data_IF_203501951142
#
_entry.id   IF_203501951142
#
_cell.length_a   1.000
_cell.length_b   1.000
_cell.length_c   1.000
_cell.angle_alpha   90.00
_cell.angle_beta   90.00
_cell.angle_gamma   90.00
#
_symmetry.space_group_name_H-M   'P 1'
#
loop_
_entity.id
_entity.type
_entity.pdbx_description
1 polymer ?
#
# COMPACT_ATOMS: atom_id res chain seq x y z
N UNK A 1 -3.80 -63.48 33.20
CA UNK A 1 -3.53 -62.41 33.66
C UNK A 1 -3.23 -60.98 32.58
N UNK A 2 -4.32 -60.69 31.77
CA UNK A 2 -3.75 -59.82 30.46
C UNK A 2 -3.80 -58.38 31.13
N UNK A 3 -2.98 -58.09 30.91
CA UNK A 3 -2.68 -56.00 31.91
C UNK A 3 -2.90 -55.30 29.98
N UNK A 4 -4.31 -54.82 30.02
CA UNK A 4 -4.48 -53.71 29.18
C UNK A 4 -3.49 -52.31 29.47
N UNK A 5 -2.55 -52.23 28.42
CA UNK A 5 -2.04 -50.57 28.95
C UNK A 5 -3.00 -49.55 28.07
N UNK A 6 -3.64 -48.99 28.46
CA UNK A 6 -4.27 -47.72 28.04
C UNK A 6 -2.96 -46.38 27.72
N UNK A 7 -3.05 -46.38 26.90
CA UNK A 7 -2.29 -45.65 25.93
C UNK A 7 -3.12 -43.88 26.04
N UNK A 8 -2.98 -42.90 26.61
CA UNK A 8 -3.49 -42.11 26.92
C UNK A 8 -2.54 -40.97 25.92
N UNK A 9 -3.81 -40.56 24.51
CA UNK A 9 -3.18 -39.75 23.98
C UNK A 9 -3.62 -38.29 24.13
N UNK A 10 -2.45 -37.39 24.81
CA UNK A 10 -2.16 -36.40 24.98
C UNK A 10 -2.51 -35.44 23.70
N UNK A 11 -3.56 -34.77 23.17
CA UNK A 11 -3.98 -34.31 22.62
C UNK A 11 -2.97 -32.84 22.51
N UNK A 12 -2.02 -32.41 22.39
CA UNK A 12 -1.44 -30.96 22.91
C UNK A 12 -1.84 -29.74 21.75
N UNK A 13 -3.17 -28.86 22.24
CA UNK A 13 -3.65 -27.73 21.51
C UNK A 13 -2.66 -27.08 21.61
N UNK A 14 -1.73 -26.66 20.01
CA UNK A 14 -1.06 -26.11 19.98
C UNK A 14 -1.65 -24.26 19.99
N UNK A 15 -1.06 -23.57 21.20
CA UNK A 15 -1.58 -22.17 21.21
C UNK A 15 -1.33 -21.65 19.84
N UNK A 16 -2.67 -20.78 19.47
CA UNK A 16 -2.38 -20.11 18.49
C UNK A 16 -0.99 -18.78 18.19
N UNK A 17 -0.22 -18.93 17.52
CA UNK A 17 1.05 -18.61 17.17
C UNK A 17 0.90 -16.62 17.88
N UNK A 18 1.31 -16.55 18.78
CA UNK A 18 1.25 -15.03 18.68
C UNK A 18 1.47 -13.92 17.37
N UNK A 19 0.66 -12.50 17.69
CA UNK A 19 0.59 -11.97 16.09
C UNK A 19 1.37 -11.16 15.73
N UNK A 20 1.98 -11.02 14.73
CA UNK A 20 3.33 -10.75 14.51
C UNK A 20 3.59 -8.87 14.53
N UNK A 21 2.41 -8.29 14.69
CA UNK A 21 2.33 -7.02 14.99
C UNK A 21 0.60 -6.98 15.80
N UNK A 22 0.75 -5.59 16.44
CA UNK A 22 -0.62 -5.22 17.29
C UNK A 22 -1.32 -4.09 16.25
N UNK A 23 -0.27 -3.42 15.68
CA UNK A 23 -0.37 -2.32 14.94
C UNK A 23 -0.22 -2.54 13.19
N UNK A 24 -1.03 -2.15 12.68
CA UNK A 24 -0.33 -2.05 10.38
C UNK A 24 -0.59 -1.01 10.31
N UNK A 25 0.16 -0.39 9.57
CA UNK A 25 0.34 0.57 8.92
C UNK A 25 0.34 -0.04 6.98
N UNK A 26 -0.74 0.81 6.47
CA UNK A 26 -1.06 0.18 5.07
C UNK A 26 -0.32 1.64 3.79
N UNK A 27 0.18 1.48 3.56
CA UNK A 27 0.65 2.59 1.93
C UNK A 27 0.57 2.01 0.90
N UNK A 28 -0.43 2.60 -0.31
CA UNK A 28 -0.12 2.48 -1.55
C UNK A 28 0.20 3.30 -2.38
N UNK A 29 1.12 3.52 -3.37
CA UNK A 29 0.66 4.22 -4.30
C UNK A 29 1.01 4.06 -5.55
N UNK A 30 -0.16 5.02 -6.28
CA UNK A 30 -1.53 4.40 -7.08
C UNK A 30 0.09 4.60 -8.26
N UNK A 31 -0.27 3.56 -9.03
CA UNK A 31 0.21 2.98 -10.55
C UNK A 31 1.64 2.98 -10.61
N UNK A 32 2.09 3.19 -9.41
CA UNK A 32 4.23 3.15 -9.16
C UNK A 32 4.71 1.98 -9.38
N UNK A 33 4.99 1.81 -11.29
CA UNK A 33 5.47 0.71 -11.89
C UNK A 33 6.61 0.09 -10.83
N UNK A 34 6.77 -1.41 -10.94
CA UNK A 34 7.88 -2.18 -10.56
C UNK A 34 9.03 -1.92 -11.43
N UNK A 35 9.15 -1.62 -12.27
CA UNK A 35 10.26 -0.77 -12.96
C UNK A 35 10.94 0.41 -11.92
N UNK A 36 10.60 1.35 -11.91
CA UNK A 36 10.83 2.34 -10.96
C UNK A 36 11.40 1.81 -9.87
N UNK A 37 10.56 1.15 -8.76
CA UNK A 37 10.81 0.33 -7.64
C UNK A 37 12.09 -0.54 -7.70
N UNK A 38 12.19 -1.02 -8.53
CA UNK A 38 13.38 -2.26 -8.57
C UNK A 38 14.54 -1.53 -9.22
N UNK A 39 14.41 -0.90 -10.28
CA UNK A 39 15.45 -0.56 -11.56
C UNK A 39 15.70 1.09 -11.06
N UNK A 40 14.85 1.92 -10.31
CA UNK A 40 15.18 3.42 -10.20
C UNK A 40 14.54 4.06 -11.59
N UNK A 41 15.16 4.83 -11.70
CA UNK A 41 15.05 6.02 -13.43
C UNK A 41 15.48 5.09 -14.22
N UNK A 42 14.46 5.42 -15.91
CA UNK A 42 14.71 4.97 -16.83
C UNK A 42 15.15 5.73 -17.78
N UNK A 43 16.39 5.45 -17.86
CA UNK A 43 17.55 6.07 -18.85
C UNK A 43 16.91 6.92 -20.70
N UNK A 44 15.67 5.67 -20.98
CA UNK A 44 15.03 6.27 -22.30
C UNK A 44 13.84 7.74 -21.88
N UNK A 45 13.28 7.17 -20.43
CA UNK A 45 12.48 8.30 -19.78
C UNK A 45 12.89 9.51 -19.74
N UNK A 46 13.91 9.69 -19.47
CA UNK A 46 14.89 11.11 -18.88
C UNK A 46 15.02 12.10 -20.02
N UNK A 47 13.60 12.35 -21.25
CA UNK A 47 13.94 12.72 -22.32
C UNK A 47 12.49 13.94 -22.42
N UNK A 48 12.44 15.09 -22.78
CA UNK A 48 11.16 15.97 -22.92
C UNK A 48 10.31 15.44 -23.72
N UNK A 49 10.82 13.97 -25.44
CA UNK A 49 10.12 13.32 -26.01
C UNK A 49 9.06 12.56 -25.48
N UNK A 50 10.17 11.31 -24.36
CA UNK A 50 9.04 10.11 -24.19
C UNK A 50 9.08 10.33 -22.42
N UNK A 51 9.45 11.40 -21.44
CA UNK A 51 8.88 11.30 -20.51
C UNK A 51 8.58 12.75 -19.87
N UNK A 52 8.17 14.05 -21.14
CA UNK A 52 8.10 15.14 -20.21
C UNK A 52 8.68 15.80 -19.39
N UNK A 53 10.11 15.75 -19.71
CA UNK A 53 10.98 16.24 -18.67
C UNK A 53 11.22 17.47 -19.05
N UNK A 54 11.22 17.97 -17.83
CA UNK A 54 11.27 19.36 -18.07
C UNK A 54 13.03 20.12 -17.96
N UNK A 55 13.75 19.54 -17.36
CA UNK A 55 15.49 19.75 -17.20
C UNK A 55 15.50 18.13 -16.78
N UNK A 56 15.93 17.90 -17.93
CA UNK A 56 16.84 16.69 -18.16
C UNK A 56 18.20 16.41 -17.44
N UNK A 57 18.65 17.61 -17.21
CA UNK A 57 20.23 17.56 -16.35
C UNK A 57 19.64 17.73 -15.03
N UNK A 58 18.71 18.02 -14.77
CA UNK A 58 18.35 17.83 -12.92
C UNK A 58 18.32 16.97 -12.53
N UNK A 59 17.21 15.78 -13.27
CA UNK A 59 16.69 14.96 -13.62
C UNK A 59 17.34 13.58 -13.17
N UNK A 60 18.72 13.76 -14.31
CA UNK A 60 20.25 13.07 -14.49
C UNK A 60 20.77 13.06 -12.95
N UNK A 61 20.52 14.31 -12.84
CA UNK A 61 21.76 14.54 -11.26
C UNK A 61 21.30 14.04 -10.03
N UNK A 62 19.76 14.06 -9.91
CA UNK A 62 18.61 13.54 -8.85
C UNK A 62 18.71 12.22 -8.77
N UNK A 63 18.66 11.36 -9.51
CA UNK A 63 17.97 9.73 -9.90
C UNK A 63 18.70 8.94 -10.65
N UNK A 64 19.30 9.45 -11.84
CA UNK A 64 20.38 8.58 -12.44
C UNK A 64 21.66 7.82 -11.65
N UNK A 65 21.59 7.07 -12.23
CA UNK A 65 23.02 6.06 -11.16
C UNK A 65 23.48 5.19 -12.63
N UNK A 66 24.57 4.37 -12.77
CA UNK A 66 25.12 3.52 -13.64
C UNK A 66 24.57 2.26 -13.19
N UNK A 67 24.17 1.14 -12.38
CA UNK A 67 23.40 0.26 -11.68
C UNK A 67 22.25 0.60 -11.26
N UNK A 68 21.13 -0.58 -12.00
CA UNK A 68 19.90 -0.31 -10.94
C UNK A 68 20.13 -0.18 -9.46
N UNK A 69 20.13 -0.76 -8.78
CA UNK A 69 20.99 -0.69 -6.88
C UNK A 69 20.83 0.60 -6.83
N UNK A 70 21.82 1.01 -7.58
CA UNK A 70 22.24 2.47 -7.25
C UNK A 70 21.20 3.74 -7.59
N UNK A 71 20.20 3.04 -8.43
CA UNK A 71 19.34 4.23 -9.28
C UNK A 71 18.31 4.22 -8.13
N UNK A 72 17.70 2.98 -7.72
CA UNK A 72 16.71 2.81 -6.71
C UNK A 72 16.95 3.49 -5.20
N UNK A 73 18.16 3.43 -4.95
CA UNK A 73 18.32 3.69 -3.84
C UNK A 73 18.37 5.40 -3.82
N UNK A 74 18.61 6.04 -5.13
CA UNK A 74 18.49 7.44 -5.09
C UNK A 74 17.47 7.85 -5.14
N UNK A 75 16.16 6.44 -5.76
CA UNK A 75 14.80 7.27 -5.53
C UNK A 75 13.84 6.74 -4.54
N UNK A 76 13.75 5.68 -3.91
CA UNK A 76 13.26 5.06 -2.42
C UNK A 76 14.24 4.70 -1.59
N UNK A 77 15.19 5.53 -0.87
CA UNK A 77 16.12 5.52 -0.27
C UNK A 77 16.04 4.75 1.27
N UNK A 78 14.59 4.99 1.34
CA UNK A 78 13.99 4.18 2.63
C UNK A 78 13.73 2.54 2.34
N UNK A 79 13.03 2.84 1.55
CA UNK A 79 12.65 1.14 1.17
C UNK A 79 13.61 0.59 1.01
N UNK A 80 14.49 0.77 0.35
CA UNK A 80 15.61 -0.20 0.17
C UNK A 80 16.92 -0.11 0.93
N UNK A 81 17.10 0.72 1.71
CA UNK A 81 17.89 0.89 3.25
C UNK A 81 17.07 0.28 4.75
N UNK A 82 16.21 0.16 4.97
CA UNK A 82 15.57 0.33 5.99
C UNK A 82 14.31 -1.46 5.52
N UNK A 83 13.59 -1.00 4.99
CA UNK A 83 12.29 -1.80 4.58
C UNK A 83 12.88 -3.60 3.92
N UNK A 84 13.55 -3.38 2.81
CA UNK A 84 14.31 -4.50 1.79
C UNK A 84 15.37 -5.06 3.13
N UNK A 85 15.79 -4.47 4.01
CA UNK A 85 16.87 -5.21 5.07
C UNK A 85 16.11 -5.62 6.08
N UNK A 86 14.86 -5.27 6.19
CA UNK A 86 14.19 -5.82 7.53
C UNK A 86 12.68 -6.55 7.54
N UNK A 87 12.51 -6.57 6.04
CA UNK A 87 11.33 -7.10 5.60
C UNK A 87 11.28 -7.92 4.26
N UNK A 88 10.62 -7.96 3.39
CA UNK A 88 10.51 -8.56 1.62
C UNK A 88 9.67 -7.96 1.21
N UNK A 89 10.76 -7.38 0.00
CA UNK A 89 9.69 -6.78 -1.32
C UNK A 89 9.44 -7.76 -2.66
N UNK A 90 7.92 -7.64 -3.05
CA UNK A 90 7.70 -9.13 -3.86
C UNK A 90 7.14 -8.06 -5.38
N UNK A 91 7.73 -8.74 -6.37
CA UNK A 91 7.21 -7.99 -7.56
C UNK A 91 8.55 -7.83 -8.47
N UNK A 92 9.82 -8.48 -8.11
CA UNK A 92 11.09 -8.06 -9.10
C UNK A 92 10.48 -8.94 -9.85
N UNK A 93 10.19 -8.73 -11.27
CA UNK A 93 9.57 -9.47 -12.14
C UNK A 93 11.01 -9.74 -13.11
N UNK A 94 11.94 -9.37 -12.93
CA UNK A 94 13.28 -9.60 -13.52
C UNK A 94 14.39 -10.55 -12.51
N UNK A 95 14.21 -10.48 -11.37
CA UNK A 95 14.57 -10.99 -10.66
C UNK A 95 13.84 -12.49 -10.03
N UNK A 96 12.59 -13.20 -10.84
CA UNK A 96 11.73 -14.02 -10.48
C UNK A 96 10.68 -14.05 -9.80
N UNK A 97 10.28 -12.82 -9.17
CA UNK A 97 9.05 -12.72 -8.45
C UNK A 97 8.28 -12.25 -9.07
N UNK A 98 7.34 -12.60 -8.86
CA UNK A 98 6.12 -11.70 -9.68
C UNK A 98 5.04 -11.49 -9.08
N UNK A 99 4.35 -10.40 -8.74
CA UNK A 99 3.19 -10.51 -8.55
C UNK A 99 2.25 -9.37 -9.37
N UNK A 100 1.08 -10.26 -9.42
CA UNK A 100 -0.11 -10.30 -10.70
C UNK A 100 -1.40 -9.30 -10.21
N UNK A 101 -1.90 -8.24 -10.28
CA UNK A 101 -3.02 -8.34 -11.02
C UNK A 101 -4.59 -9.12 -11.31
N UNK A 102 -5.18 -9.96 -10.45
CA UNK A 102 -6.10 -10.76 -11.45
C UNK A 102 -7.64 -10.20 -12.18
N UNK A 103 -8.05 -9.07 -11.51
CA UNK A 103 -8.74 -8.85 -11.74
C UNK A 103 -8.81 -8.56 -13.24
N UNK A 104 -7.98 -8.45 -14.04
CA UNK A 104 -7.98 -7.98 -15.90
C UNK A 104 -8.60 -6.55 -16.13
N UNK A 105 -8.63 -5.87 -15.01
CA UNK A 105 -9.32 -4.33 -15.58
C UNK A 105 -8.17 -3.88 -15.10
N UNK A 106 -7.38 -3.70 -14.25
CA UNK A 106 -5.68 -3.01 -14.18
C UNK A 106 -5.63 -1.44 -14.74
N UNK A 107 -7.08 -1.26 -13.36
CA UNK A 107 -6.97 0.50 -13.11
C UNK A 107 -7.31 0.59 -11.90
N UNK A 108 -7.79 1.62 -10.96
CA UNK A 108 -7.60 1.72 -9.85
C UNK A 108 -8.30 1.10 -8.75
N UNK A 109 -9.85 1.75 -9.10
CA UNK A 109 -10.68 1.00 -8.10
C UNK A 109 -10.80 -0.44 -7.93
N UNK A 110 -10.96 -1.39 -9.68
CA UNK A 110 -11.18 -2.56 -9.58
C UNK A 110 -9.62 -3.44 -8.54
N UNK A 111 -8.10 -2.14 -9.10
CA UNK A 111 -7.30 -2.66 -8.39
C UNK A 111 -7.84 -3.18 -6.65
N UNK A 112 -7.92 -1.63 -6.35
CA UNK A 112 -8.16 -1.36 -4.76
C UNK A 112 -8.86 -2.53 -4.10
N UNK A 113 -10.16 -2.53 -4.93
CA UNK A 113 -10.72 -3.62 -4.52
C UNK A 113 -10.22 -4.92 -4.48
N UNK A 114 -9.57 -5.48 -5.07
CA UNK A 114 -8.73 -6.79 -4.97
C UNK A 114 -7.94 -6.81 -4.13
N UNK A 115 -7.41 -5.70 -3.98
CA UNK A 115 -5.88 -5.37 -2.63
C UNK A 115 -7.13 -5.79 -1.67
N UNK A 116 -7.84 -4.99 -0.96
CA UNK A 116 -8.47 -5.08 0.09
C UNK A 116 -9.29 -6.12 0.29
N UNK A 117 -9.92 -6.63 -0.27
CA UNK A 117 -11.08 -7.51 -0.03
C UNK A 117 -10.07 -8.95 -0.07
N UNK A 118 -9.30 -9.07 -1.28
CA UNK A 118 -8.40 -10.67 -1.00
C UNK A 118 -9.27 -10.83 -2.55
N UNK A 119 -9.85 -10.65 -3.11
CA UNK A 119 -10.83 -10.99 -4.54
C UNK A 119 -11.10 -10.01 -5.70
N UNK A 120 -11.04 -10.99 -7.08
CA UNK A 120 -11.53 -9.58 -7.96
C UNK A 120 -12.95 -9.87 -7.96
N UNK A 121 -13.47 -8.61 -8.64
CA UNK A 121 -14.89 -8.84 -8.81
C UNK A 121 -15.31 -8.15 -9.82
N UNK A 122 -15.70 -8.49 -10.84
CA UNK A 122 -16.40 -8.53 -12.29
C UNK A 122 -17.31 -7.06 -12.22
N UNK A 123 -18.05 -6.62 -11.23
CA UNK A 123 -19.39 -5.85 -11.21
C UNK A 123 -18.72 -4.48 -10.75
N UNK A 124 -17.29 -4.53 -10.41
CA UNK A 124 -16.40 -3.41 -10.44
C UNK A 124 -15.74 -3.01 -11.77
N UNK A 125 -15.93 -2.26 -12.66
CA UNK A 125 -15.22 -2.03 -13.66
C UNK A 125 -15.22 -0.87 -14.59
N UNK A 126 -15.48 0.15 -13.30
CA UNK A 126 -15.28 1.73 -13.69
C UNK A 126 -14.64 2.35 -12.59
N UNK A 127 -13.99 3.35 -12.71
CA UNK A 127 -13.80 4.57 -11.56
C UNK A 127 -15.02 5.15 -10.77
N UNK A 128 -16.14 4.92 -10.86
CA UNK A 128 -17.51 5.67 -10.83
C UNK A 128 -17.74 5.28 -8.99
N UNK A 129 -17.90 6.44 -8.54
CA UNK A 129 -18.26 6.59 -6.90
C UNK A 129 -19.35 5.68 -7.01
N UNK A 130 -19.45 4.04 -6.96
CA UNK A 130 -20.52 3.93 -6.44
C UNK A 130 -19.80 2.72 -5.66
N UNK A 131 -20.30 2.63 -3.88
CA UNK A 131 -20.14 1.71 -2.81
C UNK A 131 -19.76 0.52 -3.17
N UNK A 132 -18.50 0.04 -2.79
CA UNK A 132 -18.08 -1.28 -2.90
C UNK A 132 -19.17 -1.95 -2.55
N UNK A 133 -19.44 -3.65 -3.18
CA UNK A 133 -20.35 -4.43 -2.61
C UNK A 133 -19.64 -5.46 -1.89
N UNK A 134 -18.05 -5.51 -1.84
CA UNK A 134 -17.42 -6.55 -1.10
C UNK A 134 -17.16 -5.60 -0.12
N UNK A 135 -16.89 -6.47 1.91
CA UNK A 135 -16.32 -6.45 2.55
C UNK A 135 -15.05 -6.53 2.43
N UNK A 136 -14.11 -5.08 2.17
CA UNK A 136 -12.72 -5.23 2.52
C UNK A 136 -12.36 -5.40 3.69
N UNK A 137 -10.98 -6.28 3.71
CA UNK A 137 -10.05 -6.19 5.25
C UNK A 137 -10.28 -5.04 6.20
N UNK A 138 -10.22 -3.84 5.84
CA UNK A 138 -10.47 -2.72 7.03
C UNK A 138 -11.84 -2.79 7.54
N UNK A 139 -13.10 -3.10 6.46
CA UNK A 139 -14.26 -3.25 7.34
C UNK A 139 -14.40 -4.20 8.15
N UNK A 140 -14.00 -5.73 7.76
CA UNK A 140 -13.75 -6.91 8.51
C UNK A 140 -13.10 -6.70 9.90
N UNK A 141 -12.04 -5.98 9.74
CA UNK A 141 -11.82 -5.51 11.37
C UNK A 141 -12.23 -4.88 11.87
N UNK A 142 -12.98 -4.06 11.34
CA UNK A 142 -13.79 -2.16 12.30
C UNK A 142 -15.02 -3.51 13.02
N UNK A 143 -15.52 -3.96 12.28
CA UNK A 143 -16.49 -5.33 12.80
C UNK A 143 -16.35 -5.77 14.08
N UNK A 144 -15.18 -6.04 14.19
CA UNK A 144 -14.47 -6.52 15.47
C UNK A 144 -13.96 -5.72 16.34
N UNK A 145 -14.69 -6.23 17.92
CA UNK A 145 -14.90 -5.75 19.25
C UNK A 145 -13.38 -4.69 19.48
N UNK A 146 -11.59 -5.27 19.41
CA UNK A 146 -10.61 -5.13 19.25
C UNK A 146 -10.28 -4.27 18.19
N UNK A 147 -11.27 -4.18 17.34
CA UNK A 147 -10.79 -2.78 16.19
C UNK A 147 -11.62 -1.80 15.78
N UNK A 148 -12.88 -2.17 16.31
CA UNK A 148 -14.19 -1.17 16.09
C UNK A 148 -13.32 0.36 16.65
N UNK A 149 -13.65 1.42 15.77
CA UNK A 149 -13.54 2.77 15.47
C UNK A 149 -11.31 2.80 15.87
N UNK A 150 -10.49 1.86 15.54
CA UNK A 150 -9.04 1.91 15.66
C UNK A 150 -9.11 1.35 14.16
N UNK A 151 -10.00 1.55 12.94
CA UNK A 151 -9.39 1.76 11.69
C UNK A 151 -9.55 2.99 10.87
N UNK A 152 -8.40 3.32 10.03
CA UNK A 152 -8.54 4.43 9.45
C UNK A 152 -8.05 4.44 8.24
N UNK A 153 -8.31 5.30 7.07
CA UNK A 153 -8.02 5.44 5.98
C UNK A 153 -7.97 7.33 5.41
N UNK A 154 -7.22 7.21 4.63
CA UNK A 154 -6.83 8.34 4.00
C UNK A 154 -6.65 8.01 2.92
N UNK A 155 -6.91 9.09 1.82
CA UNK A 155 -6.55 8.79 0.62
C UNK A 155 -6.54 10.64 -0.47
N UNK A 156 -5.78 10.37 -1.38
CA UNK A 156 -5.75 11.45 -2.23
C UNK A 156 -6.93 11.77 -2.87
N UNK A 157 -7.42 10.64 -3.56
CA UNK A 157 -8.44 10.16 -4.30
C UNK A 157 -9.95 10.28 -3.77
N UNK A 158 -10.71 11.02 -4.38
CA UNK A 158 -12.15 11.34 -3.64
C UNK A 158 -13.23 10.01 -4.24
N UNK A 159 -12.90 8.88 -4.43
CA UNK A 159 -13.51 7.96 -4.45
C UNK A 159 -13.03 6.85 -3.35
N UNK A 160 -11.59 7.16 -2.50
CA UNK A 160 -11.70 6.33 -1.31
C UNK A 160 -12.67 6.11 -0.89
N UNK A 161 -14.00 7.00 -0.06
CA UNK A 161 -14.81 6.57 0.74
C UNK A 161 -15.87 5.44 -0.16
N UNK A 162 -15.81 5.06 -1.44
CA UNK A 162 -16.84 4.39 -2.09
C UNK A 162 -15.85 3.00 -2.15
N UNK A 163 -14.52 2.92 -1.76
CA UNK A 163 -13.66 1.83 -2.12
C UNK A 163 -13.74 1.50 -1.20
N UNK A 164 -13.45 2.16 0.14
CA UNK A 164 -13.66 1.13 2.18
C UNK A 164 -15.05 1.11 2.48
N UNK A 165 -16.12 1.53 1.35
CA UNK A 165 -17.56 1.51 1.29
C UNK A 165 -17.81 2.32 2.63
N UNK A 166 -17.50 3.55 3.23
CA UNK A 166 -17.57 4.73 4.59
C UNK A 166 -18.68 4.25 5.12
N UNK A 167 -19.63 4.68 4.08
CA UNK A 167 -21.17 4.44 5.01
C UNK A 167 -21.13 2.83 5.76
N UNK A 168 -21.20 1.89 5.16
CA UNK A 168 -21.13 0.54 5.83
C UNK A 168 -20.43 0.37 6.94
N UNK A 169 -19.15 0.61 6.49
CA UNK A 169 -17.80 -0.04 7.16
C UNK A 169 -17.84 0.64 8.12
N UNK A 170 -18.19 1.80 8.52
CA UNK A 170 -18.14 2.77 9.55
C UNK A 170 -16.65 3.36 10.28
N UNK A 171 -15.84 3.15 8.88
CA UNK A 171 -14.18 3.50 9.60
C UNK A 171 -14.36 4.97 9.24
N UNK A 172 -13.35 5.25 10.23
CA UNK A 172 -12.82 6.87 9.49
C UNK A 172 -12.29 6.84 8.42
N UNK A 173 -12.69 8.11 7.55
CA UNK A 173 -12.44 7.93 6.06
C UNK A 173 -12.22 9.54 6.01
N UNK A 174 -10.87 9.63 5.46
CA UNK A 174 -10.80 11.35 4.80
C UNK A 174 -10.18 10.76 3.26
N UNK A 175 -11.00 11.00 2.02
CA UNK A 175 -10.39 11.06 0.94
C UNK A 175 -11.39 12.10 -0.37
N UNK A 176 -11.69 13.12 0.78
CA UNK A 176 -12.34 14.41 0.22
C UNK A 176 -12.26 15.28 0.97
N UNK A 177 -12.09 16.28 0.44
CA UNK A 177 -12.20 18.08 1.36
C UNK A 177 -11.24 18.14 1.86
N UNK A 178 -11.23 19.16 3.40
CA UNK A 178 -10.00 19.44 4.30
C UNK A 178 -9.42 17.71 4.94
N UNK A 179 -8.20 18.22 4.94
CA UNK A 179 -7.26 16.98 6.05
C UNK A 179 -7.62 16.73 7.10
N UNK A 180 -8.23 17.36 7.87
CA UNK A 180 -8.89 17.40 8.97
C UNK A 180 -10.28 17.65 9.08
N UNK A 181 -11.14 16.56 9.21
CA UNK A 181 -13.02 16.90 9.85
C UNK A 181 -12.96 17.55 11.15
N UNK A 182 -13.40 18.31 11.05
CA UNK A 182 -14.27 19.29 12.35
C UNK A 182 -12.82 19.50 13.02
N UNK A 183 -11.79 20.88 12.60
CA UNK A 183 -10.71 21.18 13.18
C UNK A 183 -11.11 21.35 14.46
N UNK A 184 -10.25 21.26 15.49
CA UNK A 184 -10.54 21.55 17.10
C UNK A 184 -9.50 22.54 17.10
N UNK A 185 -8.37 22.66 16.91
CA UNK A 185 -6.55 23.14 17.32
C UNK A 185 -6.38 23.67 16.24
N UNK A 186 -5.58 24.99 17.00
CA UNK A 186 -4.92 25.77 15.44
C UNK A 186 -4.23 25.31 14.98
N UNK A 187 -3.33 23.96 14.88
CA UNK A 187 -2.73 23.45 13.87
C UNK A 187 -3.62 22.70 13.10
N UNK A 188 -4.62 22.06 13.29
CA UNK A 188 -5.57 21.30 12.58
C UNK A 188 -6.40 22.67 11.28
N UNK A 189 -6.81 23.73 12.20
CA UNK A 189 -7.19 24.76 10.99
C UNK A 189 -5.90 25.31 10.29
N UNK A 190 -5.03 25.36 10.28
CA UNK A 190 -4.03 25.66 9.78
C UNK A 190 -3.71 24.82 8.34
N UNK A 191 -3.46 23.59 9.42
CA UNK A 191 -3.26 22.52 8.10
C UNK A 191 -4.97 22.58 6.93
N UNK A 192 -5.68 22.32 7.34
CA UNK A 192 -7.71 23.21 6.20
C UNK A 192 -6.95 24.28 5.89
N UNK A 193 -6.45 25.08 6.05
CA UNK A 193 -6.66 26.85 5.46
C UNK A 193 -5.49 26.58 4.35
N UNK A 194 -4.06 25.90 4.64
CA UNK A 194 -3.09 25.64 3.56
C UNK A 194 -3.74 24.64 2.44
N UNK A 195 -4.50 23.76 2.83
CA UNK A 195 -4.62 22.48 2.04
C UNK A 195 -5.91 23.60 1.12
N UNK A 196 -7.06 24.33 1.35
CA UNK A 196 -7.81 25.33 0.83
C UNK A 196 -7.49 26.29 -0.26
N UNK A 197 -6.10 26.91 0.13
CA UNK A 197 -5.06 27.50 -0.80
C UNK A 197 -4.27 26.81 -1.72
N UNK A 198 -4.34 25.92 -1.47
CA UNK A 198 -3.95 24.92 -3.09
C UNK A 198 -5.11 24.68 -4.10
N UNK A 199 -3.68 24.92 -5.40
CA UNK A 199 -5.29 24.73 -6.66
C UNK A 199 -5.56 23.18 -6.53
N UNK A 200 -6.89 22.85 -6.99
CA UNK A 200 -7.36 22.05 -7.05
C UNK A 200 -6.89 21.58 -8.63
N UNK A 201 -5.62 20.86 -8.92
CA UNK A 201 -5.07 20.83 -10.03
C UNK A 201 -5.48 19.40 -10.86
N UNK A 202 -6.23 18.37 -10.10
CA UNK A 202 -6.64 17.28 -10.50
C UNK A 202 -8.09 17.37 -10.11
N UNK A 203 -9.24 17.55 -10.73
CA UNK A 203 -10.46 18.08 -10.28
C UNK A 203 -11.08 16.30 -9.53
N UNK A 204 -10.71 15.17 -8.89
CA UNK A 204 -10.74 14.14 -8.33
C UNK A 204 -9.78 13.87 -7.28
N UNK A 205 -8.20 14.53 -7.50
CA UNK A 205 -7.36 13.94 -6.51
C UNK A 205 -6.96 15.06 -5.96
N UNK A 206 -6.44 15.29 -5.06
CA UNK A 206 -5.56 15.94 -4.35
C UNK A 206 -3.97 16.03 -3.84
N UNK A 207 -3.35 16.85 -3.93
CA UNK A 207 -1.84 16.52 -3.44
C UNK A 207 -1.96 15.60 -2.20
N UNK A 208 -0.76 14.42 -2.32
CA UNK A 208 -0.20 13.45 -1.64
C UNK A 208 -0.07 14.48 -0.36
N UNK A 209 0.64 15.24 -0.57
CA UNK A 209 1.15 16.24 0.77
C UNK A 209 -0.14 16.89 1.65
N UNK A 210 -1.43 16.98 1.29
CA UNK A 210 -2.24 17.18 2.00
C UNK A 210 -2.91 15.62 3.08
N UNK A 211 -3.09 14.89 1.92
CA UNK A 211 -2.92 13.77 2.88
C UNK A 211 -2.58 12.81 3.62
N UNK A 212 -1.09 13.25 3.49
CA UNK A 212 -0.02 12.66 4.23
C UNK A 212 -0.06 13.49 5.67
N UNK A 213 -0.23 14.77 5.54
CA UNK A 213 -0.41 15.68 7.02
C UNK A 213 -1.71 15.51 7.18
N UNK A 214 -2.77 14.74 7.20
CA UNK A 214 -4.29 14.68 7.53
C UNK A 214 -3.75 13.11 8.10
N UNK A 215 -3.44 12.16 7.26
CA UNK A 215 -3.01 11.02 8.30
C UNK A 215 -2.09 10.89 9.32
N UNK A 216 -0.88 11.78 8.97
CA UNK A 216 -0.10 11.83 10.19
C UNK A 216 -0.40 12.21 11.38
N UNK A 217 -1.28 13.58 11.07
CA UNK A 217 -1.85 13.99 12.47
C UNK A 217 -3.06 13.08 13.20
N UNK A 218 -3.94 12.08 12.02
CA UNK A 218 -4.20 11.65 12.35
C UNK A 218 -3.90 10.50 13.54
N UNK A 219 -2.93 9.65 13.12
CA UNK A 219 -1.61 9.01 13.30
C UNK A 219 -1.66 9.08 15.02
N UNK A 220 -0.83 10.56 14.66
CA UNK A 220 -0.25 10.84 16.31
C UNK A 220 -1.70 10.76 17.66
N UNK A 221 -3.11 11.62 16.74
CA UNK A 221 -3.95 12.24 17.53
C UNK A 221 -4.92 10.92 18.25
N UNK A 222 -5.18 9.95 17.29
CA UNK A 222 -6.03 8.95 17.26
C UNK A 222 -5.51 8.01 17.18
N UNK A 223 -4.38 7.48 17.45
CA UNK A 223 -4.10 6.70 17.76
C UNK A 223 -4.62 4.77 17.43
N UNK A 224 -4.64 4.77 15.77
CA UNK A 224 -5.38 4.05 15.17
C UNK A 224 -4.73 2.60 15.75
N UNK A 225 -5.47 1.20 15.46
CA UNK A 225 -4.48 0.09 15.27
C UNK A 225 -4.24 -0.07 13.39
N UNK A 226 -5.12 -0.04 12.69
CA UNK A 226 -4.90 0.19 11.25
C UNK A 226 -5.02 1.37 10.54
N UNK A 227 -4.07 1.96 10.03
CA UNK A 227 -4.08 2.87 9.10
C UNK A 227 -3.93 2.81 7.74
N UNK A 228 -4.85 2.98 7.31
CA UNK A 228 -4.28 2.82 5.44
C UNK A 228 -4.38 4.09 4.62
N UNK A 229 -3.22 4.64 3.62
CA UNK A 229 -2.85 5.84 3.14
C UNK A 229 -2.57 5.55 1.96
N UNK A 230 -3.78 6.12 1.10
CA UNK A 230 -3.56 5.66 -0.71
C UNK A 230 -3.04 7.21 -0.98
N UNK A 231 -2.01 7.07 -2.04
CA UNK A 231 -1.23 8.21 -2.42
C UNK A 231 -1.35 8.09 -4.13
N UNK A 232 -1.82 9.41 -4.77
CA UNK A 232 -2.20 9.59 -5.77
C UNK A 232 -1.35 10.15 -7.13
N UNK A 233 -0.20 11.14 -6.18
CA UNK A 233 0.28 12.07 -6.76
C UNK A 233 1.14 10.73 -8.19
N UNK A 234 1.19 9.46 -7.66
CA UNK A 234 2.14 8.89 -8.97
C UNK A 234 1.32 8.64 -10.53
N UNK A 235 -0.03 8.39 -9.87
CA UNK A 235 -1.00 7.93 -11.24
C UNK A 235 -1.46 9.24 -12.14
N UNK A 236 -1.33 10.26 -11.31
CA UNK A 236 -1.51 11.70 -11.85
C UNK A 236 -0.88 12.42 -12.41
N UNK A 237 0.52 12.13 -12.02
CA UNK A 237 2.00 12.94 -12.88
C UNK A 237 1.97 11.51 -14.41
N UNK A 238 1.87 10.34 -14.03
CA UNK A 238 2.02 9.73 -14.95
C UNK A 238 0.96 10.07 -16.24
N UNK A 239 -0.04 10.32 -15.60
CA UNK A 239 -1.25 10.27 -16.89
C UNK A 239 -0.82 11.90 -17.24
N UNK A 240 -0.82 13.08 -16.74
CA UNK A 240 0.28 14.39 -17.26
C UNK A 240 1.73 13.96 -18.09
N UNK A 241 2.15 12.78 -18.76
CA UNK A 241 3.43 12.46 -19.03
C UNK A 241 4.79 12.74 -18.44
N UNK A 242 4.40 13.67 -16.79
CA UNK A 242 5.66 14.29 -16.21
C UNK A 242 6.21 13.16 -15.43
N UNK A 243 7.38 12.76 -15.98
CA UNK A 243 8.59 11.57 -15.69
C UNK A 243 8.98 12.22 -14.62
N UNK A 244 9.84 13.36 -14.80
CA UNK A 244 9.96 14.09 -13.59
C UNK A 244 9.56 14.18 -12.38
N UNK A 245 8.16 14.62 -12.51
CA UNK A 245 7.60 14.97 -11.42
C UNK A 245 6.74 13.46 -10.92
N UNK A 246 6.83 12.29 -11.83
CA UNK A 246 6.54 10.99 -11.17
C UNK A 246 7.23 10.13 -10.08
N UNK A 247 8.56 10.41 -10.72
CA UNK A 247 9.80 10.09 -9.87
C UNK A 247 9.78 10.78 -8.32
N UNK A 248 9.45 12.36 -8.83
CA UNK A 248 9.71 13.20 -7.72
C UNK A 248 8.44 12.43 -6.43
N UNK A 249 7.28 12.16 -7.00
CA UNK A 249 6.10 11.83 -6.49
C UNK A 249 6.63 10.51 -5.95
N UNK A 250 7.08 9.37 -6.39
CA UNK A 250 7.85 8.45 -6.04
C UNK A 250 8.50 8.50 -4.58
N UNK A 251 9.81 9.55 -5.02
CA UNK A 251 10.82 10.01 -3.39
C UNK A 251 9.89 10.65 -2.54
N UNK A 252 9.03 11.57 -2.81
CA UNK A 252 7.99 12.19 -1.69
C UNK A 252 7.60 10.95 -0.58
N UNK A 253 7.07 9.98 -1.91
CA UNK A 253 5.87 8.76 -1.22
C UNK A 253 7.10 7.90 -0.37
N UNK A 254 8.15 7.87 -0.52
CA UNK A 254 9.08 7.25 0.07
C UNK A 254 9.64 7.81 1.74
N UNK A 255 10.04 8.89 1.24
CA UNK A 255 9.80 9.98 2.27
C UNK A 255 8.95 10.03 3.80
N UNK A 256 7.55 9.68 2.99
CA UNK A 256 6.54 10.07 3.98
C UNK A 256 6.47 8.41 4.38
N UNK A 257 6.66 7.58 4.33
CA UNK A 257 6.55 6.13 4.65
C UNK A 257 8.10 6.10 5.71
N UNK A 258 8.94 6.86 5.54
CA UNK A 258 10.17 6.66 6.35
C UNK A 258 9.41 7.61 7.72
N UNK A 259 8.60 8.94 7.44
CA UNK A 259 7.95 9.56 8.24
C UNK A 259 7.38 9.03 9.16
N UNK A 260 6.03 8.07 8.52
CA UNK A 260 5.54 7.22 9.43
C UNK A 260 5.76 5.92 10.38
N UNK A 261 6.74 5.73 9.50
CA UNK A 261 7.76 4.40 10.42
C UNK A 261 8.82 5.33 11.55
N UNK A 262 9.13 6.25 11.75
CA UNK A 262 10.07 7.12 12.55
C UNK A 262 8.86 7.58 13.75
N UNK A 263 7.54 8.19 13.08
CA UNK A 263 6.54 8.34 13.69
C UNK A 263 6.27 7.03 14.59
N UNK A 264 5.94 6.27 14.22
CA UNK A 264 5.50 5.04 15.16
C UNK A 264 6.66 4.03 16.08
N UNK A 265 7.91 4.46 15.88
CA UNK A 265 9.00 4.40 16.52
C UNK A 265 8.89 4.94 17.58
N UNK A 266 8.59 6.00 17.59
CA UNK A 266 8.88 7.24 18.55
C UNK A 266 7.51 7.15 19.60
N UNK A 267 6.43 6.45 19.15
CA UNK A 267 5.46 6.17 19.77
C UNK A 267 5.36 5.42 20.98
N UNK A 268 5.16 5.39 22.43
CA UNK A 268 4.90 3.90 23.03
C UNK A 268 3.24 3.28 22.71
N UNK A 269 3.89 1.85 22.85
CA UNK A 269 3.01 1.16 22.79
C UNK A 269 2.48 0.88 21.27
N UNK A 270 3.33 1.23 20.28
CA UNK A 270 3.73 1.16 18.71
C UNK A 270 5.21 0.73 18.43
N UNK A 271 6.34 1.03 19.29
CA UNK A 271 7.30 0.77 18.81
C UNK A 271 7.54 -0.64 18.63
N UNK A 272 7.81 -1.17 18.17
CA UNK A 272 8.73 -2.64 17.53
C UNK A 272 6.95 -3.24 18.12
N UNK A 273 5.86 -3.10 17.74
CA UNK A 273 4.68 -3.60 17.16
C UNK A 273 4.09 -3.50 16.45
N UNK A 274 4.41 -2.65 15.64
CA UNK A 274 3.99 -2.29 13.86
C UNK A 274 4.45 -2.87 12.61
N UNK A 275 3.80 -3.35 12.01
CA UNK A 275 3.77 -3.80 11.10
C UNK A 275 3.68 -2.77 9.50
N UNK A 276 4.35 -2.74 8.57
CA UNK A 276 4.06 -1.69 7.65
C UNK A 276 3.78 -2.71 6.48
N UNK A 277 2.73 -2.25 5.42
CA UNK A 277 2.79 -2.87 4.11
C UNK A 277 3.02 -1.37 3.00
N UNK A 278 3.67 -1.87 2.01
CA UNK A 278 4.03 -0.61 0.79
C UNK A 278 3.12 -1.83 -0.26
N UNK A 279 2.32 -0.96 -1.12
CA UNK A 279 2.04 -1.39 -2.39
C UNK A 279 1.81 -0.83 -3.78
N UNK A 280 1.31 -1.03 -4.66
CA UNK A 280 0.57 -0.48 -5.61
C UNK A 280 -0.55 -1.24 -6.53
N UNK A 281 -1.76 -0.50 -6.48
CA UNK A 281 -3.05 -1.05 -6.95
C UNK A 281 -2.91 -1.69 -8.23
N UNK A 282 -2.15 -0.71 -9.39
CA UNK A 282 -2.16 -1.64 -10.59
C UNK A 282 -0.38 -0.98 -11.14
N UNK A 283 -0.36 -1.31 -12.12
CA UNK A 283 1.04 -0.92 -12.96
C UNK A 283 0.99 -0.23 -14.12
N UNK A 284 1.66 -0.14 -14.79
CA UNK A 284 1.73 0.32 -15.84
C UNK A 284 1.83 -0.10 -17.20
N UNK A 285 2.09 0.25 -18.59
CA UNK A 285 3.19 0.17 -20.10
C UNK A 285 4.26 0.36 -19.53
N UNK A 286 5.06 0.38 -20.41
CA UNK A 286 6.78 0.33 -20.90
C UNK A 286 6.84 1.29 -22.05
N UNK A 287 8.38 1.74 -21.99
CA UNK A 287 8.49 2.44 -23.29
C UNK A 287 7.70 3.83 -23.35
N UNK A 288 6.97 3.98 -24.84
CA UNK A 288 6.29 4.93 -24.76
C UNK A 288 5.19 5.13 -24.23
N UNK A 289 4.42 3.55 -23.93
CA UNK A 289 3.25 3.44 -23.53
C UNK A 289 3.09 3.76 -21.81
N UNK A 290 4.44 3.92 -20.80
CA UNK A 290 4.67 4.70 -18.97
C UNK A 290 3.40 4.76 -19.10
N UNK A 291 2.70 5.93 -19.51
CA UNK A 291 1.59 6.08 -18.68
C UNK A 291 0.51 5.45 -19.06
N UNK A 292 0.58 4.77 -19.73
CA UNK A 292 -1.04 3.93 -19.76
C UNK A 292 -0.69 2.66 -19.07
N UNK A 293 -2.32 2.80 -18.37
CA UNK A 293 -2.55 1.32 -17.73
C UNK A 293 -4.30 1.09 -18.21
N UNK A 294 -5.06 -0.33 -17.29
CA UNK A 294 -5.73 -0.54 -18.16
C UNK A 294 -5.97 -1.77 -18.83
N UNK A 295 -6.77 -1.97 -19.46
CA UNK A 295 -7.42 -3.86 -19.72
C UNK A 295 -6.59 -3.73 -21.21
N UNK A 296 -6.08 -2.79 -21.83
CA UNK A 296 -5.68 -2.78 -23.21
C UNK A 296 -3.60 -3.06 -23.19
N UNK A 297 -3.57 -2.79 -21.70
CA UNK A 297 -2.08 -2.80 -21.24
C UNK A 297 -1.82 -4.12 -20.72
N UNK A 298 -1.38 -4.82 -20.87
CA UNK A 298 -0.79 -5.97 -20.39
C UNK A 298 0.40 -5.70 -19.13
N UNK A 299 1.10 -5.02 -19.29
CA UNK A 299 2.23 -5.14 -18.67
C UNK A 299 1.99 -3.99 -17.44
N UNK A 300 0.81 -3.27 -17.46
CA UNK A 300 -0.20 -2.98 -15.96
C UNK A 300 -0.69 -3.68 -15.04
N UNK A 301 -0.63 -5.27 -15.66
CA UNK A 301 -0.96 -6.10 -14.78
C UNK A 301 0.31 -6.62 -13.86
N UNK A 302 1.30 -6.15 -13.81
CA UNK A 302 2.42 -6.25 -13.09
C UNK A 302 2.47 -5.40 -12.07
N UNK A 303 2.83 -5.65 -10.64
CA UNK A 303 2.74 -4.75 -9.61
C UNK A 303 3.75 -5.34 -8.55
N UNK A 304 3.82 -4.68 -7.17
CA UNK A 304 4.87 -5.08 -6.25
C UNK A 304 4.12 -4.65 -4.78
N UNK A 305 4.52 -5.20 -3.93
CA UNK A 305 4.44 -5.14 -2.84
C UNK A 305 5.54 -5.40 -1.85
N UNK A 306 5.18 -4.64 -0.54
CA UNK A 306 6.63 -4.72 0.34
C UNK A 306 6.36 -5.07 1.81
N UNK A 307 6.78 -5.82 2.54
CA UNK A 307 6.13 -6.17 4.20
C UNK A 307 7.24 -6.10 5.13
N UNK A 308 6.72 -5.08 5.43
CA UNK A 308 8.18 -5.27 6.86
C UNK A 308 7.03 -5.47 8.01
N UNK A 309 7.83 -6.26 9.58
CA UNK A 309 7.52 -7.07 10.39
C UNK A 309 8.22 -6.67 11.46
N UNK A 310 7.58 -5.84 12.66
CA UNK A 310 8.34 -5.18 14.04
C UNK A 310 9.72 -6.02 14.18
N UNK A 311 9.73 -7.70 14.28
CA UNK A 311 10.69 -8.57 14.26
C UNK A 311 11.15 -8.89 12.63
N UNK A 312 12.67 -8.18 12.76
CA UNK A 312 13.04 -8.85 11.19
C UNK A 312 12.82 -10.09 11.54
N UNK A 313 12.55 -10.77 10.08
CA UNK A 313 12.22 -12.16 9.73
C UNK A 313 13.87 -12.90 9.61
N UNK A 314 14.59 -13.60 10.56
CA UNK A 314 15.85 -13.85 10.29
C UNK A 314 15.64 -14.94 9.43
N UNK A 315 16.55 -14.94 8.51
CA UNK A 315 17.34 -15.62 7.66
C UNK A 315 16.96 -15.91 5.93
N UNK A 316 15.59 -14.36 5.50
CA UNK A 316 15.59 -14.55 4.16
C UNK A 316 15.53 -12.94 3.55
N UNK A 317 17.06 -12.49 3.63
CA UNK A 317 17.15 -11.59 2.28
C UNK A 317 17.05 -12.34 1.19
N UNK A 318 16.07 -12.54 0.81
CA UNK A 318 16.67 -13.20 -0.46
C UNK A 318 15.24 -12.50 -1.48
N UNK A 319 15.71 -12.22 -2.77
CA UNK A 319 14.59 -11.97 -3.81
C UNK A 319 13.36 -13.38 -3.56
N UNK A 320 12.52 -13.11 -2.65
CA UNK A 320 11.46 -14.42 -2.96
C UNK A 320 11.10 -14.45 -4.20
N UNK A 321 11.64 -15.85 -4.68
CA UNK A 321 11.61 -16.33 -5.94
C UNK A 321 9.72 -16.92 -5.89
N UNK A 322 8.74 -16.43 -6.62
CA UNK A 322 7.13 -16.98 -6.97
C UNK A 322 6.17 -16.25 -7.47
N UNK A 323 5.48 -16.88 -7.95
CA UNK A 323 4.06 -15.76 -8.27
C UNK A 323 3.34 -15.90 -7.71
N UNK A 324 2.64 -14.35 -7.48
CA UNK A 324 1.91 -14.09 -6.38
C UNK A 324 0.68 -13.04 -6.51
N UNK A 325 -0.27 -12.83 -6.35
CA UNK A 325 -1.25 -12.33 -6.94
C UNK A 325 -1.53 -10.83 -6.21
N UNK A 326 -2.57 -9.78 -6.43
CA UNK A 326 -2.80 -8.43 -5.52
C UNK A 326 -4.31 -9.10 -4.30
N UNK A 327 -4.76 -10.39 -4.78
CA UNK A 327 -5.56 -10.67 -3.31
C UNK A 327 -5.17 -11.41 -2.42
N UNK A 328 -3.49 -11.41 -2.36
CA UNK A 328 -3.19 -12.36 -1.30
C UNK A 328 -2.65 -11.06 -0.31
N UNK A 329 -3.44 -9.35 -0.62
CA UNK A 329 -2.71 -8.64 0.40
C UNK A 329 -3.41 -8.32 1.45
N UNK A 330 -4.89 -8.73 1.17
CA UNK A 330 -6.03 -8.75 2.42
C UNK A 330 -5.60 -9.54 3.39
N UNK A 331 -5.55 -10.76 2.86
CA UNK A 331 -4.86 -12.09 4.40
C UNK A 331 -3.71 -11.89 4.56
N UNK A 332 -3.00 -10.86 3.74
CA UNK A 332 -1.33 -10.97 4.54
C UNK A 332 -1.91 -9.66 5.74
N UNK A 333 -2.23 -8.64 5.60
CA UNK A 333 -2.61 -7.41 6.64
C UNK A 333 -3.32 -8.43 7.53
N UNK A 334 -4.50 -9.36 7.56
CA UNK A 334 -4.77 -9.78 8.56
C UNK A 334 -4.11 -10.97 9.71
N UNK A 335 -3.00 -11.53 8.51
CA UNK A 335 -2.09 -12.01 9.24
C UNK A 335 -1.36 -11.55 10.17
N UNK A 336 -0.85 -10.33 9.26
CA UNK A 336 0.32 -9.68 10.77
C UNK A 336 -0.81 -9.53 11.86
N UNK A 337 -1.75 -9.65 12.08
CA UNK A 337 -2.82 -9.28 13.46
C UNK A 337 -2.84 -10.31 13.91
N UNK A 338 -2.48 -11.52 13.42
CA UNK A 338 -2.50 -13.11 13.54
C UNK A 338 -4.13 -13.25 14.03
N UNK A 339 -4.86 -12.73 12.36
CA UNK A 339 -6.31 -13.23 11.94
C UNK A 339 -6.26 -13.78 10.81
N UNK A 340 -5.11 -14.56 10.00
CA UNK A 340 -5.62 -14.73 8.81
C UNK A 340 -6.87 -15.97 8.71
N UNK A 341 -6.35 -16.61 9.29
CA UNK A 341 -8.09 -17.86 9.97
C UNK A 341 -8.73 -17.94 9.27
N UNK A 342 -8.96 -16.43 10.26
CA UNK A 342 -10.86 -16.30 10.81
C UNK A 342 -11.03 -15.34 9.42
N UNK A 343 -10.06 -14.25 8.66
CA UNK A 343 -10.21 -13.46 7.89
C UNK A 343 -11.01 -14.53 6.32
N UNK A 344 -9.87 -15.11 6.59
CA UNK A 344 -10.35 -16.43 4.96
C UNK A 344 -11.20 -17.40 4.99
N UNK A 345 -11.22 -17.71 6.43
CA UNK A 345 -12.91 -18.11 6.78
C UNK A 345 -14.37 -17.76 6.79
N UNK A 346 -14.35 -16.38 6.55
CA UNK A 346 -15.04 -15.12 6.49
C UNK A 346 -15.48 -14.81 4.62
N UNK A 347 -13.84 -14.99 4.33
CA UNK A 347 -13.60 -14.95 2.59
C UNK A 347 -13.38 -15.74 1.78
N UNK A 348 -14.16 -17.03 2.26
CA UNK A 348 -13.31 -18.36 1.77
C UNK A 348 -12.91 -17.99 0.05
N UNK A 349 -12.54 -17.06 -0.82
CA UNK A 349 -12.48 -17.05 -1.90
C UNK A 349 -11.10 -15.96 -1.59
N UNK A 350 -10.95 -15.47 -0.72
CA UNK A 350 -9.23 -14.85 -0.55
C UNK A 350 -8.17 -15.21 -0.41
N UNK A 351 -7.44 -15.14 -1.25
CA UNK A 351 -5.66 -15.79 -1.51
C UNK A 351 -5.31 -15.93 -0.13
N UNK A 352 -4.53 -16.94 -0.07
CA UNK A 352 -3.33 -16.50 1.31
C UNK A 352 -2.68 -15.89 1.28
N UNK A 353 -1.94 -15.46 2.71
CA UNK A 353 -1.35 -14.64 2.90
C UNK A 353 0.14 -14.99 2.87
N UNK A 354 0.57 -14.15 1.57
CA UNK A 354 2.22 -14.04 1.32
C UNK A 354 3.57 -14.73 2.70
N UNK A 355 3.05 -14.38 3.97
CA UNK A 355 3.44 -15.13 4.90
C UNK A 355 3.42 -16.34 5.79
N UNK A 356 2.61 -16.90 4.86
CA UNK A 356 1.68 -17.90 5.13
C UNK A 356 2.74 -19.34 4.50
N UNK A 357 3.70 -20.07 4.66
CA UNK A 357 4.76 -21.09 4.58
C UNK A 357 3.97 -21.66 3.29
#
# INVERSE_FOLDING_TARGET
MHTLALLALLSVTQLPAAPAADHVIVVTLDGLRWQELFGGAQRELISKRAGGVADTAALIRRFWRETAEARREALMPFTWSVVASRGRILGDSAGGSVVRVSNGKRFSYPGYNELLSGVPDDRINSNDKIPNPNVTVLEWLNRRPAFQGRVAAFGSWDVLPFIVNAARSGIHTNGDGPPVNNPSTPVERALNALAADLPPYWGTVRFDAVTQQGALHYLKARRPRVLYVMLGDTDEWAHERRYDLYLDAAQRGDRFIRTLWETVQAMPGYRDRTALIVATDHGRGSGEDWTDHGREVPAAGRIWFAVMTPRAVSGERSAVSGDYTQGQFAATIAGLLGLEKEFRAANPKAAPSVLSP
#
